data_IF_129542088745
#
_entry.id   IF_129542088745
#
_cell.length_a   1.000
_cell.length_b   1.000
_cell.length_c   1.000
_cell.angle_alpha   90.00
_cell.angle_beta   90.00
_cell.angle_gamma   90.00
#
_symmetry.space_group_name_H-M   'P 1'
#
loop_
_entity.id
_entity.type
_entity.pdbx_description
1 polymer ?
#
# COMPACT_ATOMS: atom_id res chain seq x y z
N UNK A 1 -0.99 -3.52 -20.92
CA UNK A 1 -2.34 -4.24 -20.25
C UNK A 1 -2.76 -3.05 -19.46
N UNK A 2 -4.17 -3.01 -19.22
CA UNK A 2 -4.87 -2.02 -18.71
C UNK A 2 -4.89 -2.54 -17.12
N UNK A 3 -4.45 -1.78 -16.27
CA UNK A 3 -4.38 -1.32 -15.07
C UNK A 3 -5.63 -2.27 -14.24
N UNK A 4 -7.04 -1.83 -14.78
CA UNK A 4 -8.24 -3.07 -14.29
C UNK A 4 -8.44 -4.50 -14.23
N UNK A 5 -6.74 -4.58 -15.38
CA UNK A 5 -6.98 -6.30 -16.01
C UNK A 5 -5.54 -6.57 -15.00
N UNK A 6 -4.80 -5.88 -14.44
CA UNK A 6 -3.97 -6.16 -13.82
C UNK A 6 -4.84 -6.78 -12.31
N UNK A 7 -5.46 -6.14 -11.93
CA UNK A 7 -6.51 -6.34 -10.93
C UNK A 7 -7.22 -7.63 -10.55
N UNK A 8 -8.07 -7.90 -11.72
CA UNK A 8 -8.79 -8.81 -12.12
C UNK A 8 -7.83 -10.19 -12.07
N UNK A 9 -6.75 -10.14 -13.26
CA UNK A 9 -6.07 -11.91 -12.90
C UNK A 9 -5.42 -12.12 -11.53
N UNK A 10 -4.87 -11.34 -10.45
CA UNK A 10 -4.66 -11.02 -9.36
C UNK A 10 -5.20 -11.97 -8.49
N UNK A 11 -6.64 -11.64 -8.41
CA UNK A 11 -7.79 -11.68 -7.71
C UNK A 11 -8.50 -13.32 -8.42
N UNK A 12 -8.43 -13.50 -9.95
CA UNK A 12 -8.92 -14.71 -10.09
C UNK A 12 -7.81 -15.83 -9.89
N UNK A 13 -6.34 -15.47 -9.63
CA UNK A 13 -5.37 -16.03 -9.29
C UNK A 13 -5.52 -16.72 -7.56
N UNK A 14 -6.21 -16.09 -7.04
CA UNK A 14 -6.41 -16.15 -5.31
C UNK A 14 -5.01 -15.21 -4.98
N UNK A 15 -4.42 -14.31 -5.52
CA UNK A 15 -2.72 -13.64 -4.83
C UNK A 15 -3.35 -12.64 -4.07
N UNK A 16 -4.50 -12.51 -4.31
CA UNK A 16 -5.30 -11.42 -3.47
C UNK A 16 -6.44 -11.59 -3.20
N UNK A 17 -7.71 -11.13 -2.74
CA UNK A 17 -8.79 -11.17 -2.54
C UNK A 17 -9.79 -9.73 -2.53
N UNK A 18 -10.85 -9.50 -4.31
CA UNK A 18 -11.19 -8.08 -3.61
C UNK A 18 -12.39 -7.72 -2.56
N UNK A 19 -13.19 -8.81 -2.01
CA UNK A 19 -13.44 -9.10 -1.24
C UNK A 19 -12.91 -8.71 0.50
N UNK A 20 -11.65 -9.16 0.52
CA UNK A 20 -10.79 -8.70 1.96
C UNK A 20 -10.26 -6.77 1.63
N UNK A 21 -9.73 -7.22 0.53
CA UNK A 21 -8.76 -5.73 0.14
C UNK A 21 -9.06 -4.79 -0.94
N UNK A 22 -9.48 -3.42 -0.91
CA UNK A 22 -9.46 -2.52 -1.71
C UNK A 22 -8.44 -2.43 -2.11
N UNK A 23 -8.40 -1.84 -3.77
CA UNK A 23 -7.54 -0.75 -4.43
C UNK A 23 -7.48 0.42 -3.70
N UNK A 24 -6.21 0.88 -3.41
CA UNK A 24 -6.13 2.60 -3.29
C UNK A 24 -5.13 2.85 -4.50
N UNK A 25 -4.36 2.36 -5.15
CA UNK A 25 -3.24 3.12 -6.08
C UNK A 25 -2.64 1.74 -6.97
N UNK A 26 -2.52 2.55 -8.22
CA UNK A 26 -2.43 1.33 -8.72
C UNK A 26 -0.76 2.18 -9.82
N UNK A 27 0.54 1.65 -9.77
CA UNK A 27 1.73 2.81 -10.50
C UNK A 27 1.92 1.66 -11.19
N UNK A 28 2.54 1.69 -12.85
CA UNK A 28 2.41 0.81 -13.10
C UNK A 28 4.20 1.71 -13.98
N UNK A 29 5.36 0.84 -14.10
CA UNK A 29 6.60 0.77 -13.93
C UNK A 29 7.19 0.79 -15.48
N UNK A 30 8.20 1.24 -15.79
CA UNK A 30 8.79 1.35 -17.10
C UNK A 30 9.29 -0.13 -17.33
N UNK A 31 9.39 -0.73 -16.60
CA UNK A 31 10.44 -2.13 -16.58
C UNK A 31 9.05 -3.41 -16.57
N UNK A 32 8.13 -2.97 -17.16
CA UNK A 32 7.02 -4.11 -17.08
C UNK A 32 6.62 -4.40 -15.49
N UNK A 33 6.79 -3.94 -14.36
CA UNK A 33 6.10 -4.37 -13.22
C UNK A 33 5.14 -3.06 -12.97
N UNK A 34 4.43 -3.70 -11.94
CA UNK A 34 3.45 -2.99 -11.50
C UNK A 34 3.62 -2.91 -9.59
N UNK A 35 3.56 -1.70 -9.12
CA UNK A 35 2.98 -1.28 -7.81
C UNK A 35 1.66 -1.27 -7.43
N UNK A 36 0.85 -2.12 -6.91
CA UNK A 36 -0.32 -2.24 -6.18
C UNK A 36 -0.51 -1.98 -4.92
N UNK A 37 -1.54 -0.94 -4.49
CA UNK A 37 -1.50 -0.49 -2.78
C UNK A 37 -3.00 -0.73 -2.85
N UNK A 38 -3.36 -1.68 -1.54
CA UNK A 38 -4.48 -2.24 -1.35
C UNK A 38 -4.92 -1.87 0.03
N UNK A 39 -5.80 -1.39 0.45
CA UNK A 39 -6.23 -0.93 2.36
C UNK A 39 -7.25 -2.00 2.31
N UNK A 40 -7.05 -2.56 3.57
CA UNK A 40 -7.72 -4.25 4.26
C UNK A 40 -9.82 -2.85 4.44
N UNK A 41 -10.07 -3.87 4.18
CA UNK A 41 -11.57 -3.88 4.22
C UNK A 41 -12.12 -4.09 5.78
N UNK A 42 -11.66 -4.92 6.41
CA UNK A 42 -12.10 -5.49 7.79
C UNK A 42 -11.71 -5.35 8.58
N UNK A 43 -9.80 -5.20 8.31
CA UNK A 43 -8.91 -4.47 9.38
C UNK A 43 -8.20 -3.68 9.16
N UNK A 44 -7.92 -2.70 10.33
CA UNK A 44 -8.09 -1.41 10.77
C UNK A 44 -8.62 -0.20 10.89
N UNK A 45 -8.30 0.91 10.94
CA UNK A 45 -9.31 2.30 11.10
C UNK A 45 -8.96 3.17 10.02
N UNK A 46 -10.49 4.11 9.93
CA UNK A 46 -9.18 5.39 8.88
C UNK A 46 -8.60 6.21 9.55
N UNK A 47 -8.30 6.29 10.61
CA UNK A 47 -6.81 6.78 11.37
C UNK A 47 -5.70 5.94 11.66
N UNK A 48 -6.21 4.56 11.55
CA UNK A 48 -5.22 3.54 11.41
C UNK A 48 -5.29 2.34 10.56
N UNK A 49 -4.82 2.44 9.02
CA UNK A 49 -5.41 1.59 8.38
C UNK A 49 -4.43 0.84 8.01
N UNK A 50 -4.54 -0.79 7.85
CA UNK A 50 -3.97 -2.04 7.16
C UNK A 50 -3.67 -1.94 5.65
N UNK A 51 -2.61 -1.75 5.24
CA UNK A 51 -2.20 -1.79 3.72
C UNK A 51 -1.42 -3.40 3.28
N UNK A 52 -1.57 -3.76 2.13
CA UNK A 52 -1.01 -4.54 1.18
C UNK A 52 -0.61 -3.74 0.31
N UNK A 53 0.61 -4.00 -0.05
CA UNK A 53 1.62 -3.60 -1.10
C UNK A 53 2.01 -4.91 -1.70
N UNK A 54 1.40 -5.00 -3.63
CA UNK A 54 1.82 -5.97 -4.15
C UNK A 54 3.17 -5.56 -5.43
N UNK A 55 3.99 -6.11 -5.18
CA UNK A 55 4.94 -5.77 -6.32
C UNK A 55 4.77 -6.87 -7.48
N UNK A 56 4.14 -6.73 -8.87
CA UNK A 56 4.22 -7.57 -9.86
C UNK A 56 4.72 -7.87 -10.68
N UNK A 57 5.22 -8.64 -11.72
CA UNK A 57 5.18 -8.22 -13.04
C UNK A 57 4.00 -8.75 -13.72
N UNK A 58 4.11 -7.73 -14.97
CA UNK A 58 3.06 -7.88 -15.93
C UNK A 58 4.13 -8.21 -17.13
N UNK A 59 3.00 -9.40 -17.28
CA UNK A 59 3.84 -10.30 -18.98
C UNK A 59 2.47 -10.04 -20.05
N UNK A 60 2.87 -9.43 -20.70
CA UNK A 60 2.07 -8.82 -21.79
C UNK A 60 1.17 -10.26 -23.18
N UNK A 61 2.99 -10.88 -23.05
CA UNK A 61 2.27 -11.80 -23.91
C UNK A 61 1.67 -13.08 -23.42
N UNK A 62 1.66 -13.80 -22.41
CA UNK A 62 1.01 -14.15 -21.78
C UNK A 62 -0.43 -13.64 -21.28
N UNK A 63 -0.50 -12.41 -21.41
CA UNK A 63 -1.92 -11.87 -20.08
C UNK A 63 -1.77 -12.36 -19.08
N UNK A 64 -0.39 -12.42 -18.18
CA UNK A 64 -0.58 -12.76 -16.98
C UNK A 64 0.24 -12.11 -16.06
N UNK A 65 -0.17 -12.00 -14.96
CA UNK A 65 0.39 -10.84 -13.41
C UNK A 65 1.36 -12.11 -12.41
N UNK A 66 2.40 -11.89 -12.41
CA UNK A 66 2.90 -12.85 -11.61
C UNK A 66 3.47 -12.02 -9.77
N UNK A 67 3.03 -12.24 -8.78
CA UNK A 67 3.20 -11.32 -7.62
C UNK A 67 5.34 -11.90 -7.24
N UNK A 68 5.55 -10.96 -7.58
CA UNK A 68 7.40 -10.67 -7.19
C UNK A 68 7.31 -10.53 -5.40
N UNK A 69 6.75 -9.50 -5.14
CA UNK A 69 6.89 -9.04 -3.15
C UNK A 69 5.23 -9.13 -3.14
N UNK A 70 5.27 -9.17 -1.61
CA UNK A 70 3.76 -8.70 -1.11
C UNK A 70 4.18 -8.19 0.09
N UNK A 71 3.89 -7.00 0.70
CA UNK A 71 4.70 -6.56 2.25
C UNK A 71 2.79 -5.98 2.77
N UNK A 72 2.51 -6.59 3.82
CA UNK A 72 1.38 -5.72 4.66
C UNK A 72 1.94 -4.76 5.56
N UNK A 73 1.11 -3.82 5.81
CA UNK A 73 1.85 -2.61 6.66
C UNK A 73 0.81 -2.06 7.30
N UNK A 74 0.73 -0.81 8.60
CA UNK A 74 0.24 0.05 8.89
C UNK A 74 1.17 1.09 8.81
N UNK A 75 0.58 2.66 9.86
CA UNK A 75 1.51 3.34 9.39
C UNK A 75 2.86 3.31 10.39
N UNK A 76 2.60 2.69 11.33
CA UNK A 76 3.54 2.69 12.40
C UNK A 76 5.15 2.09 11.85
N UNK A 77 4.27 0.81 10.82
CA UNK A 77 5.81 0.22 10.17
C UNK A 77 6.70 1.31 9.58
N UNK A 78 5.78 2.21 8.70
CA UNK A 78 6.27 3.45 8.03
C UNK A 78 7.27 4.39 8.88
N UNK A 79 6.51 4.50 9.52
CA UNK A 79 6.80 5.75 10.76
C UNK A 79 8.72 5.23 11.20
N UNK A 80 7.87 3.68 11.70
CA UNK A 80 9.63 3.08 11.80
C UNK A 80 11.23 3.05 10.82
N UNK A 81 10.45 2.83 9.42
CA UNK A 81 11.28 2.27 8.52
C UNK A 81 11.77 4.10 8.44
N UNK A 82 11.14 4.95 8.41
CA UNK A 82 11.27 6.54 8.14
C UNK A 82 12.59 6.67 9.11
N UNK A 83 12.10 6.25 10.41
CA UNK A 83 13.19 6.53 11.50
C UNK A 83 14.67 6.03 11.40
N UNK A 84 14.59 5.06 11.22
CA UNK A 84 16.16 4.15 10.72
C UNK A 84 16.27 4.06 9.76
N UNK A 85 15.82 4.21 8.53
CA UNK A 85 16.44 3.81 7.59
C UNK A 85 16.40 5.67 6.75
N UNK A 86 15.57 6.35 7.04
CA UNK A 86 15.71 8.08 6.41
C UNK A 86 16.19 8.64 7.89
N UNK A 87 16.98 8.93 8.36
CA UNK A 87 17.23 9.47 9.71
C UNK A 87 17.57 11.24 9.70
N UNK A 88 17.42 12.05 8.71
CA UNK A 88 16.93 13.13 7.86
C UNK A 88 15.67 13.33 7.30
N UNK A 89 14.72 12.76 7.67
CA UNK A 89 13.10 13.00 7.09
C UNK A 89 12.69 13.46 8.44
N UNK A 90 12.41 14.40 8.52
CA UNK A 90 11.35 14.68 9.57
C UNK A 90 9.62 14.07 9.46
N UNK A 91 9.77 13.44 10.43
CA UNK A 91 8.52 13.30 10.20
C UNK A 91 7.69 14.27 11.53
N UNK A 92 6.72 14.86 10.90
CA UNK A 92 5.95 15.77 12.31
C UNK A 92 4.84 15.03 12.14
N UNK A 93 5.33 14.60 13.75
CA UNK A 93 3.84 14.34 14.19
C UNK A 93 2.85 15.58 14.48
N UNK A 94 1.85 15.39 14.09
CA UNK A 94 0.40 16.55 14.46
C UNK A 94 0.17 17.28 12.86
N UNK A 95 -1.28 17.21 12.71
CA UNK A 95 -2.47 17.78 13.54
C UNK A 95 -3.54 17.23 13.20
N UNK A 96 -4.59 17.83 14.32
CA UNK A 96 -4.58 18.47 15.88
C UNK A 96 -5.06 17.53 16.57
N UNK A 97 -4.35 18.01 18.03
CA UNK A 97 -4.37 17.87 19.68
C UNK A 97 -3.10 18.69 20.09
N UNK A 98 -3.26 19.76 19.56
CA UNK A 98 -2.11 20.70 20.34
C UNK A 98 -3.19 21.03 21.91
N UNK A 99 -2.18 20.96 23.05
CA UNK A 99 -3.07 20.90 24.42
C UNK A 99 -3.25 22.15 24.54
N UNK A 100 -4.58 22.41 25.43
CA UNK A 100 -4.87 24.40 25.49
C UNK A 100 -3.89 24.80 25.83
N UNK A 101 -3.27 25.57 25.21
CA UNK A 101 -1.91 26.59 25.96
C UNK A 101 -2.76 27.78 27.32
N UNK A 102 -2.77 26.56 28.20
CA UNK A 102 -2.88 27.37 29.49
C UNK A 102 -2.02 27.63 30.66
N UNK A 103 -1.48 29.25 30.92
CA UNK A 103 -0.99 29.85 32.01
C UNK A 103 0.73 30.00 31.33
N UNK A 104 1.20 30.97 31.54
CA UNK A 104 0.99 31.85 32.70
C UNK A 104 1.20 33.72 32.52
#
# INVERSE_FOLDING_TARGET
>A
MEASMIIKILDEKGEVSLDTWKVVSIKENDDGTADILYKNKHVGSDGDPVFLWIYANVVEEDDDVRVLERITFKKEDILWLVRYVFPKVKVIRGLPNSPPVGGV
#
